data_IF_249578141982
#
_entry.id   IF_249578141982
#
_cell.length_a   1.000
_cell.length_b   1.000
_cell.length_c   1.000
_cell.angle_alpha   90.00
_cell.angle_beta   90.00
_cell.angle_gamma   90.00
#
_symmetry.space_group_name_H-M   'P 1'
#
loop_
_entity.id
_entity.type
_entity.pdbx_description
1 polymer ?
#
# COMPACT_ATOMS: atom_id res chain seq x y z
N UNK A 1 -28.37 44.34 42.68
CA UNK A 1 -27.49 44.83 41.32
C UNK A 1 -26.37 44.25 41.67
N UNK A 2 -25.67 43.51 41.17
CA UNK A 2 -25.84 42.07 40.15
C UNK A 2 -25.14 41.46 40.08
N UNK A 3 -25.69 40.08 40.14
CA UNK A 3 -25.39 38.46 40.05
C UNK A 3 -24.39 38.54 38.66
N UNK A 4 -22.99 38.78 39.15
CA UNK A 4 -21.81 38.50 37.61
C UNK A 4 -21.52 36.74 37.69
N UNK A 5 -22.52 36.39 36.45
CA UNK A 5 -22.03 34.83 36.62
C UNK A 5 -21.05 34.83 35.25
N UNK A 6 -19.89 34.23 35.53
CA UNK A 6 -19.23 34.01 35.06
C UNK A 6 -19.56 32.50 33.88
N UNK A 7 -19.94 33.44 32.72
CA UNK A 7 -19.46 31.93 32.30
C UNK A 7 -18.47 31.54 31.27
N UNK A 8 -17.61 30.55 32.25
CA UNK A 8 -16.74 29.34 31.28
C UNK A 8 -16.82 29.18 30.46
N UNK A 9 -16.61 29.48 29.20
CA UNK A 9 -16.73 28.90 27.86
C UNK A 9 -15.60 27.82 27.81
N UNK A 10 -16.09 26.65 28.02
CA UNK A 10 -15.37 25.72 27.80
C UNK A 10 -15.31 25.41 26.28
N UNK A 11 -13.74 25.91 26.04
CA UNK A 11 -13.34 25.45 24.74
C UNK A 11 -12.81 24.11 24.58
N UNK A 12 -13.57 23.33 23.81
CA UNK A 12 -13.69 21.80 23.73
C UNK A 12 -12.57 21.76 22.42
N UNK A 13 -11.64 21.88 22.54
CA UNK A 13 -10.25 21.79 21.08
C UNK A 13 -10.18 20.78 21.05
N UNK A 14 -11.12 19.83 19.87
CA UNK A 14 -11.23 18.65 19.33
C UNK A 14 -9.56 18.17 19.32
N UNK A 15 -9.12 17.01 20.26
CA UNK A 15 -7.79 16.47 20.33
C UNK A 15 -7.84 15.79 18.91
N UNK A 16 -7.25 16.65 18.13
CA UNK A 16 -6.69 15.97 17.05
C UNK A 16 -5.40 14.80 17.12
N UNK A 17 -6.31 13.64 17.12
CA UNK A 17 -5.14 12.38 17.28
C UNK A 17 -3.97 12.36 16.15
N UNK A 18 -2.95 12.72 17.11
CA UNK A 18 -1.73 12.66 16.22
C UNK A 18 -1.40 11.62 15.43
N UNK A 19 -1.16 11.15 14.02
CA UNK A 19 -0.61 10.36 13.56
C UNK A 19 0.56 9.77 14.19
N UNK A 20 0.58 8.53 14.70
CA UNK A 20 1.63 8.29 15.62
C UNK A 20 2.29 6.90 14.35
N UNK A 21 2.55 7.41 13.06
CA UNK A 21 3.31 6.36 11.97
C UNK A 21 4.88 7.10 11.99
N UNK A 22 5.38 6.44 11.71
CA UNK A 22 6.68 6.77 11.06
C UNK A 22 6.93 7.72 10.11
N UNK A 23 7.52 8.43 9.64
CA UNK A 23 7.31 9.25 8.80
C UNK A 23 8.48 9.21 7.91
N UNK A 24 8.49 8.56 6.92
CA UNK A 24 9.83 8.11 5.78
C UNK A 24 9.79 9.24 5.04
N UNK A 25 11.59 9.19 5.43
CA UNK A 25 12.25 10.78 4.77
C UNK A 25 12.77 10.22 3.83
N UNK A 26 11.50 10.60 3.05
CA UNK A 26 11.56 10.71 1.40
C UNK A 26 11.83 11.71 0.49
N UNK A 27 12.82 12.07 -0.10
CA UNK A 27 12.62 12.99 -0.97
C UNK A 27 11.84 13.56 -1.58
N UNK A 28 11.03 14.60 -1.76
CA UNK A 28 10.38 14.80 -2.76
C UNK A 28 9.66 13.60 -3.81
N UNK A 29 11.18 14.00 -5.11
CA UNK A 29 10.98 13.37 -6.04
C UNK A 29 10.54 11.77 -6.31
N UNK A 30 11.19 11.20 -5.06
CA UNK A 30 10.71 9.22 -4.89
C UNK A 30 9.22 9.55 -3.77
N UNK A 31 9.68 10.48 -3.52
CA UNK A 31 7.72 10.79 -1.95
C UNK A 31 6.81 10.81 -3.81
N UNK A 32 6.55 11.31 -4.57
CA UNK A 32 5.72 11.56 -5.47
C UNK A 32 5.55 9.78 -6.50
N UNK A 33 7.31 9.71 -6.83
CA UNK A 33 7.01 8.31 -7.73
C UNK A 33 6.34 7.21 -6.69
N UNK A 34 6.30 6.68 -5.50
CA UNK A 34 5.93 6.21 -4.52
C UNK A 34 4.25 6.25 -4.71
N UNK A 35 3.96 7.47 -4.48
CA UNK A 35 2.72 7.84 -4.74
C UNK A 35 1.88 7.21 -5.92
N UNK A 36 2.35 7.82 -6.87
CA UNK A 36 1.87 6.92 -7.69
C UNK A 36 1.77 5.76 -8.16
N UNK A 37 3.21 4.47 -7.58
CA UNK A 37 3.30 3.55 -7.39
C UNK A 37 1.95 3.24 -6.43
N UNK A 38 1.78 3.13 -5.56
CA UNK A 38 0.96 3.01 -4.74
C UNK A 38 -1.00 3.57 -5.70
N UNK A 39 -0.99 4.23 -5.96
CA UNK A 39 -2.09 4.25 -7.05
C UNK A 39 -2.16 3.42 -7.99
N UNK A 40 -1.05 3.10 -8.73
CA UNK A 40 -0.87 1.79 -9.79
C UNK A 40 -1.44 0.49 -9.02
N UNK A 41 -0.48 0.49 -7.82
CA UNK A 41 -1.29 -1.15 -7.07
C UNK A 41 -2.32 -0.87 -6.85
N UNK A 42 -2.99 -0.35 -6.18
CA UNK A 42 -4.65 -0.15 -6.27
C UNK A 42 -5.29 -0.56 -7.57
N UNK A 43 -4.70 0.03 -8.57
CA UNK A 43 -5.61 -0.15 -9.49
C UNK A 43 -5.37 -1.59 -10.34
N UNK A 44 -4.13 -2.10 -9.82
CA UNK A 44 -3.91 -3.61 -10.37
C UNK A 44 -5.01 -4.68 -9.28
N UNK A 45 -4.63 -4.02 -7.93
CA UNK A 45 -5.71 -4.84 -6.81
C UNK A 45 -6.87 -4.95 -6.96
N UNK A 46 -7.77 -3.38 -7.56
CA UNK A 46 -9.51 -3.87 -8.00
C UNK A 46 -9.38 -4.48 -9.45
N UNK A 47 -8.71 -4.38 -10.06
CA UNK A 47 -9.01 -5.49 -11.37
C UNK A 47 -8.45 -7.00 -11.36
N UNK A 48 -7.79 -7.85 -10.37
CA UNK A 48 -7.83 -8.74 -9.58
C UNK A 48 -8.58 -8.99 -8.72
N UNK A 49 -8.83 -8.50 -8.08
CA UNK A 49 -10.71 -8.44 -7.21
C UNK A 49 -11.79 -8.97 -8.06
N UNK A 50 -11.83 -7.67 -9.66
CA UNK A 50 -13.12 -7.82 -10.73
C UNK A 50 -12.85 -9.23 -11.37
N UNK A 51 -11.95 -9.44 -11.36
CA UNK A 51 -11.22 -10.79 -12.29
C UNK A 51 -11.75 -12.22 -11.58
N UNK A 52 -11.65 -12.17 -10.28
CA UNK A 52 -11.38 -12.75 -9.28
C UNK A 52 -13.50 -13.45 -8.95
N UNK A 53 -14.70 -11.94 -9.01
CA UNK A 53 -15.33 -12.14 -9.19
C UNK A 53 -16.27 -12.33 -10.29
N UNK A 54 -15.52 -12.71 -11.61
CA UNK A 54 -16.20 -13.16 -12.65
C UNK A 54 -15.03 -14.84 -13.13
N UNK A 55 -14.77 -15.01 -12.15
CA UNK A 55 -14.24 -16.44 -12.41
C UNK A 55 -13.30 -16.71 -13.25
N UNK A 56 -12.44 -15.57 -13.29
CA UNK A 56 -11.29 -15.16 -14.27
C UNK A 56 -10.13 -15.37 -13.56
N UNK A 57 -10.18 -16.38 -12.61
CA UNK A 57 -8.98 -16.62 -11.76
C UNK A 57 -7.55 -16.99 -12.75
N UNK A 58 -7.14 -17.49 -13.65
CA UNK A 58 -5.97 -17.28 -14.26
C UNK A 58 -5.51 -16.03 -14.54
N UNK A 59 -6.25 -15.43 -15.35
CA UNK A 59 -6.20 -14.17 -15.49
C UNK A 59 -6.18 -12.94 -14.41
N UNK A 60 -6.41 -13.37 -13.30
CA UNK A 60 -6.25 -12.37 -12.17
C UNK A 60 -4.23 -12.47 -11.77
N UNK A 61 -4.52 -13.92 -11.69
CA UNK A 61 -2.47 -14.27 -11.66
C UNK A 61 -2.01 -13.68 -12.51
N UNK A 62 -2.31 -13.60 -13.52
CA UNK A 62 -1.43 -12.59 -14.89
C UNK A 62 -1.19 -11.03 -13.92
N UNK A 63 -1.92 -11.11 -14.14
CA UNK A 63 -2.42 -9.25 -13.66
C UNK A 63 -1.26 -9.12 -12.55
N UNK A 64 -2.08 -9.80 -11.78
CA UNK A 64 -1.04 -9.79 -9.87
C UNK A 64 0.73 -10.28 -10.90
N UNK A 65 0.86 -10.83 -11.27
CA UNK A 65 2.57 -11.34 -11.55
C UNK A 65 3.40 -9.80 -12.32
N UNK A 66 2.30 -9.56 -13.50
CA UNK A 66 2.76 -8.19 -14.08
C UNK A 66 2.78 -7.38 -13.60
N UNK A 67 2.27 -6.98 -13.09
CA UNK A 67 1.71 -5.46 -11.96
C UNK A 67 2.08 -5.24 -10.83
N UNK A 68 2.21 -6.34 -9.86
CA UNK A 68 2.42 -6.39 -8.60
C UNK A 68 3.56 -7.05 -8.13
N UNK A 69 3.92 -8.48 -8.79
CA UNK A 69 4.56 -9.35 -8.75
C UNK A 69 6.59 -9.17 -8.95
N UNK A 70 6.91 -10.26 -8.64
CA UNK A 70 8.42 -9.83 -8.69
C UNK A 70 8.60 -9.47 -10.06
N UNK A 71 8.21 -9.79 -11.28
CA UNK A 71 8.79 -9.14 -12.52
C UNK A 71 7.97 -7.95 -12.44
N UNK A 72 7.41 -7.33 -11.83
CA UNK A 72 7.34 -5.75 -11.91
C UNK A 72 8.14 -4.69 -10.61
N UNK A 73 9.23 -5.72 -9.99
CA UNK A 73 10.13 -5.23 -8.83
C UNK A 73 10.98 -4.60 -9.87
N UNK A 74 11.55 -3.62 -9.28
CA UNK A 74 12.12 -2.37 -10.07
C UNK A 74 12.02 -1.50 -10.90
N UNK A 75 10.59 -1.38 -11.27
CA UNK A 75 9.70 -0.18 -12.59
C UNK A 75 10.53 0.78 -12.34
N UNK A 76 11.11 1.16 -11.20
CA UNK A 76 11.23 2.54 -11.18
C UNK A 76 12.67 2.83 -10.99
N UNK A 77 13.41 1.97 -11.13
CA UNK A 77 14.67 1.51 -11.39
C UNK A 77 15.92 2.08 -12.49
N UNK A 78 15.01 3.15 -13.56
CA UNK A 78 15.62 3.80 -14.51
C UNK A 78 16.00 5.02 -14.33
N UNK A 79 14.71 5.45 -13.26
CA UNK A 79 14.69 7.19 -12.66
C UNK A 79 15.79 7.37 -12.25
N UNK A 80 16.25 9.13 -11.98
CA UNK A 80 17.05 9.71 -11.18
C UNK A 80 17.15 8.87 -10.11
N UNK A 81 18.40 9.08 -9.01
CA UNK A 81 18.84 8.23 -7.75
C UNK A 81 17.81 8.74 -6.71
N UNK A 82 17.40 10.10 -6.82
CA UNK A 82 16.54 10.46 -5.97
C UNK A 82 15.14 10.70 -5.69
N UNK A 83 14.59 10.04 -7.00
CA UNK A 83 13.52 9.91 -7.62
C UNK A 83 12.88 8.49 -7.46
N UNK A 84 13.97 7.38 -7.11
CA UNK A 84 13.62 6.44 -6.49
C UNK A 84 13.16 5.86 -5.77
N UNK A 85 12.16 4.87 -5.16
CA UNK A 85 11.75 4.94 -4.10
C UNK A 85 12.87 3.89 -3.36
N UNK A 86 12.51 2.81 -3.47
CA UNK A 86 13.23 1.44 -2.99
C UNK A 86 14.48 1.82 -1.99
N UNK A 87 15.56 2.87 -2.62
CA UNK A 87 16.96 2.68 -2.23
C UNK A 87 16.74 4.12 -1.03
N UNK A 88 15.09 4.64 -1.53
CA UNK A 88 15.15 5.99 -0.78
C UNK A 88 14.75 5.74 0.70
N UNK A 89 13.77 4.57 0.88
CA UNK A 89 12.95 3.85 2.09
C UNK A 89 13.64 3.92 3.05
N UNK A 90 13.09 3.78 4.41
CA UNK A 90 13.82 2.70 5.86
C UNK A 90 14.05 1.68 5.57
N UNK A 91 14.98 0.86 5.84
CA UNK A 91 15.19 -0.75 5.53
C UNK A 91 14.07 -1.36 5.76
N UNK A 92 13.11 -1.33 6.69
CA UNK A 92 11.95 -1.88 7.12
C UNK A 92 10.68 -1.63 6.15
N UNK A 93 10.51 -0.89 5.43
CA UNK A 93 9.63 -0.13 4.72
C UNK A 93 9.89 -0.66 3.34
N UNK A 94 11.58 -0.80 2.82
CA UNK A 94 11.54 -1.56 1.65
C UNK A 94 11.69 -2.99 1.62
N UNK A 95 11.94 -3.42 3.06
CA UNK A 95 11.41 -4.90 3.00
C UNK A 95 10.01 -5.09 2.61
N UNK A 96 9.12 -4.21 3.66
CA UNK A 96 7.82 -4.50 3.10
C UNK A 96 7.11 -4.60 1.49
N UNK A 97 8.08 -3.87 0.42
CA UNK A 97 7.68 -3.74 -0.65
C UNK A 97 8.19 -5.02 -1.59
N UNK A 98 9.49 -5.18 -1.20
CA UNK A 98 9.97 -6.75 -1.60
C UNK A 98 9.05 -7.96 -1.36
N UNK A 99 8.49 -7.53 -0.11
CA UNK A 99 7.73 -8.56 0.51
C UNK A 99 6.65 -8.87 0.00
N UNK A 100 5.72 -7.84 -0.85
CA UNK A 100 4.47 -7.28 -1.20
C UNK A 100 4.83 -8.17 -2.50
N UNK A 101 5.79 -7.68 -3.25
CA UNK A 101 6.23 -8.31 -4.59
C UNK A 101 6.18 -10.21 -4.57
N UNK A 102 7.10 -10.32 -3.24
CA UNK A 102 6.73 -11.87 -3.62
C UNK A 102 5.64 -12.33 -2.81
N UNK A 103 4.67 -12.22 -2.55
CA UNK A 103 3.64 -12.36 -1.79
C UNK A 103 2.18 -11.97 -2.98
N UNK A 104 3.14 -11.09 -4.21
CA UNK A 104 2.35 -10.80 -5.55
C UNK A 104 2.17 -12.35 -6.47
N UNK A 105 3.66 -12.86 -6.77
CA UNK A 105 3.63 -13.80 -7.12
C UNK A 105 3.65 -15.20 -6.57
N UNK A 106 3.67 -14.82 -5.44
CA UNK A 106 2.77 -16.38 -4.72
C UNK A 106 1.21 -16.38 -5.09
N UNK A 107 0.97 -15.60 -5.20
CA UNK A 107 -1.06 -15.44 -5.67
C UNK A 107 -0.76 -15.45 -7.09
N UNK A 108 -0.49 -14.96 -8.02
CA UNK A 108 0.26 -15.65 -8.98
C UNK A 108 -0.06 -16.75 -9.42
N UNK A 109 1.03 -17.74 -8.50
CA UNK A 109 1.04 -19.04 -9.00
C UNK A 109 -0.13 -20.09 -8.11
N UNK A 110 -0.79 -19.44 -7.87
CA UNK A 110 -1.86 -20.37 -7.06
C UNK A 110 -3.21 -20.15 -7.86
N UNK A 111 -3.37 -18.93 -8.10
CA UNK A 111 -4.25 -18.44 -9.56
C UNK A 111 -4.04 -19.25 -10.85
N UNK A 112 -3.04 -19.63 -11.19
CA UNK A 112 -2.39 -20.57 -12.43
C UNK A 112 -2.99 -21.16 -12.38
N UNK A 113 -3.17 -22.14 -10.86
CA UNK A 113 -4.38 -23.52 -10.95
C UNK A 113 -5.76 -23.18 -11.58
N UNK A 114 -5.92 -21.76 -11.48
CA UNK A 114 -7.40 -22.25 -11.97
C UNK A 114 -8.19 -22.21 -11.02
N UNK A 115 -7.98 -22.92 -9.87
CA UNK A 115 -8.79 -22.84 -8.21
C UNK A 115 -9.07 -21.47 -7.29
N UNK A 116 -10.08 -21.32 -7.60
CA UNK A 116 -10.66 -19.89 -7.37
C UNK A 116 -10.82 -19.79 -5.68
N UNK A 117 -11.02 -20.74 -4.38
CA UNK A 117 -10.77 -20.94 -3.17
C UNK A 117 -9.30 -20.97 -2.79
N UNK A 118 -8.70 -21.75 -3.83
CA UNK A 118 -7.32 -21.24 -3.82
C UNK A 118 -6.62 -19.94 -3.67
N UNK A 119 -6.69 -18.92 -4.57
CA UNK A 119 -6.57 -17.94 -5.06
C UNK A 119 -7.00 -17.14 -4.25
N UNK A 120 -7.99 -17.40 -3.69
CA UNK A 120 -9.08 -16.30 -2.72
C UNK A 120 -8.14 -16.47 -1.21
N UNK A 121 -7.87 -17.97 -0.89
CA UNK A 121 -6.94 -17.83 0.24
C UNK A 121 -5.96 -17.31 0.21
N UNK A 122 -5.21 -16.73 -0.88
CA UNK A 122 -3.97 -16.39 -0.83
C UNK A 122 -4.43 -14.53 -0.52
N UNK A 123 -5.33 -14.09 -0.89
CA UNK A 123 -5.60 -12.43 -1.24
C UNK A 123 -4.88 -12.00 0.18
N UNK A 124 -5.46 -11.94 1.37
CA UNK A 124 -4.90 -11.76 2.69
C UNK A 124 -3.06 -11.13 2.84
N UNK A 125 -2.67 -12.26 2.23
CA UNK A 125 -1.01 -12.06 2.06
C UNK A 125 -0.64 -11.67 0.82
N UNK A 126 -1.48 -11.07 -0.36
CA UNK A 126 -1.44 -9.93 -1.50
C UNK A 126 -1.48 -8.94 -0.84
N UNK A 127 -2.79 -8.16 -0.27
CA UNK A 127 -3.13 -7.16 0.59
C UNK A 127 -2.09 -6.62 2.12
N UNK A 128 -1.36 -7.58 2.57
CA UNK A 128 -0.42 -7.81 4.09
C UNK A 128 0.32 -6.61 3.91
N UNK A 129 1.27 -6.51 2.68
CA UNK A 129 2.17 -5.49 2.72
C UNK A 129 1.94 -4.07 2.48
N UNK A 130 0.40 -3.98 2.12
CA UNK A 130 -0.31 -2.96 1.81
C UNK A 130 -0.90 -2.14 3.30
N UNK A 131 -1.62 -3.59 4.11
CA UNK A 131 -1.64 -2.82 5.48
C UNK A 131 -0.72 -2.61 6.74
N UNK A 132 0.34 -3.39 5.92
CA UNK A 132 1.49 -2.89 7.02
C UNK A 132 2.23 -1.72 7.21
N UNK A 133 2.54 -1.31 5.26
CA UNK A 133 2.73 -0.04 5.46
C UNK A 133 2.06 1.21 5.53
N UNK A 134 1.03 0.73 5.32
CA UNK A 134 -0.41 2.16 5.75
C UNK A 134 -0.42 2.25 7.57
N UNK A 135 -0.16 1.15 8.23
CA UNK A 135 -0.07 0.89 9.66
C UNK A 135 0.40 1.88 10.28
N UNK A 136 2.31 1.36 9.62
CA UNK A 136 3.15 1.62 10.00
C UNK A 136 3.96 3.24 9.63
N UNK A 137 4.06 3.11 8.40
CA UNK A 137 4.59 5.17 7.69
C UNK A 137 3.51 5.64 7.25
N UNK A 138 3.96 7.07 7.73
CA UNK A 138 3.45 8.14 6.70
C UNK A 138 4.43 8.42 5.59
N UNK A 139 3.96 8.89 4.82
CA UNK A 139 5.26 9.23 3.42
C UNK A 139 4.53 11.10 3.64
N UNK A 140 3.74 11.60 4.29
CA UNK A 140 3.51 12.92 4.35
C UNK A 140 3.53 13.81 5.90
#
# INVERSE_FOLDING_TARGET
MKRLLLLAALFTTPALAQDTRFLAPLPPAAQETLRKEMLDNLLALNEIITLLASNKVREAGEVAELRLGQTAMGKNAALPYDARPGPQMPIEMHGLGRDGHAAASAFARAAATGDATKAMAALPRLTGSCVACHALYRTR
#
